data_IF_248254483979
#
_entry.id   IF_248254483979
#
_cell.length_a   1.000
_cell.length_b   1.000
_cell.length_c   1.000
_cell.angle_alpha   90.00
_cell.angle_beta   90.00
_cell.angle_gamma   90.00
#
_symmetry.space_group_name_H-M   'P 1'
#
loop_
_entity.id
_entity.type
_entity.pdbx_description
1 polymer ?
#
# COMPACT_ATOMS: atom_id res chain seq x y z
N UNK A 1 -10.57 -1.98 1.22
CA UNK A 1 -10.03 -3.27 1.10
C UNK A 1 -9.27 -3.64 2.00
N UNK A 2 -8.82 -4.68 2.89
CA UNK A 2 -8.09 -4.97 3.92
C UNK A 2 -6.47 -5.47 3.18
N UNK A 3 -5.86 -4.75 3.61
CA UNK A 3 -4.64 -5.07 3.25
C UNK A 3 -3.52 -5.24 4.75
N UNK A 4 -2.02 -5.71 4.35
CA UNK A 4 -1.08 -5.82 5.21
C UNK A 4 0.10 -5.05 4.40
N UNK A 5 0.71 -3.54 5.21
CA UNK A 5 1.57 -3.22 4.57
C UNK A 5 2.82 -3.77 5.26
N UNK A 6 4.15 -4.09 4.70
CA UNK A 6 5.02 -4.49 5.44
C UNK A 6 6.27 -3.82 4.50
N UNK A 7 7.36 -3.67 5.39
CA UNK A 7 8.50 -3.17 5.53
C UNK A 7 9.80 -4.21 5.34
N UNK A 8 10.69 -4.25 4.84
CA UNK A 8 11.86 -5.36 4.85
C UNK A 8 13.06 -4.80 4.29
N UNK A 9 13.64 -5.61 4.50
CA UNK A 9 15.53 -4.85 3.92
C UNK A 9 15.45 -4.73 2.27
N UNK A 10 14.54 -5.27 1.39
CA UNK A 10 14.17 -5.10 0.36
C UNK A 10 13.09 -3.61 -0.14
N UNK A 11 12.05 -3.54 1.10
CA UNK A 11 12.07 -2.57 1.00
C UNK A 11 10.25 -2.61 1.17
N UNK A 12 9.08 -1.96 0.60
CA UNK A 12 7.36 -1.62 1.26
C UNK A 12 7.02 -3.05 -0.04
N UNK A 13 5.92 -3.80 0.72
CA UNK A 13 5.41 -4.81 -0.05
C UNK A 13 3.76 -4.67 0.61
N UNK A 14 2.77 -5.01 -0.23
CA UNK A 14 1.57 -5.13 0.28
C UNK A 14 0.89 -6.23 -0.14
N UNK A 15 0.40 -6.84 1.42
CA UNK A 15 -0.17 -8.50 0.91
C UNK A 15 -1.95 -7.88 1.31
N UNK A 16 -2.09 -8.66 0.19
CA UNK A 16 -3.65 -8.25 0.17
C UNK A 16 -4.12 -10.20 0.57
N UNK A 17 -4.64 -9.84 1.65
CA UNK A 17 -5.32 -11.72 2.46
C UNK A 17 -6.35 -12.23 1.68
N UNK A 18 -7.51 -11.33 1.56
CA UNK A 18 -8.73 -11.91 0.63
C UNK A 18 -8.40 -12.19 -0.68
N UNK A 19 -7.36 -12.00 -1.27
CA UNK A 19 -6.49 -12.36 -1.92
C UNK A 19 -5.61 -13.52 -2.35
N UNK A 20 -4.87 -13.44 -1.60
CA UNK A 20 -3.65 -14.13 -1.02
C UNK A 20 -2.97 -13.77 -2.42
N UNK A 21 -2.70 -12.05 -2.19
CA UNK A 21 -1.90 -11.87 -3.11
C UNK A 21 -0.68 -11.23 -2.44
N UNK A 22 0.32 -10.94 -2.36
CA UNK A 22 1.43 -10.02 -2.12
C UNK A 22 2.37 -9.72 -3.41
N UNK A 23 2.09 -8.23 -3.10
CA UNK A 23 3.13 -7.34 -4.18
C UNK A 23 4.23 -6.08 -3.66
N UNK A 24 5.26 -6.25 -4.53
CA UNK A 24 6.35 -5.23 -4.01
C UNK A 24 5.21 -3.55 -4.06
N UNK A 25 5.66 -2.84 -4.05
CA UNK A 25 5.69 -1.44 -4.09
C UNK A 25 6.74 -0.57 -4.76
N UNK A 26 6.48 -0.30 -6.42
CA UNK A 26 7.33 0.21 -7.11
C UNK A 26 6.97 1.98 -7.24
N UNK A 27 6.04 2.08 -6.46
CA UNK A 27 6.08 3.90 -6.35
C UNK A 27 4.91 4.22 -5.22
N UNK A 28 5.43 5.53 -4.49
CA UNK A 28 4.42 6.02 -3.54
C UNK A 28 4.06 7.34 -3.83
N UNK A 29 3.59 7.85 -3.51
CA UNK A 29 3.14 9.22 -3.71
C UNK A 29 3.62 10.57 -2.61
N UNK A 30 4.11 9.89 -1.65
CA UNK A 30 4.66 10.77 -0.16
C UNK A 30 5.56 9.69 0.39
N UNK A 31 6.47 10.25 0.66
CA UNK A 31 7.71 9.78 1.64
C UNK A 31 6.65 9.66 2.93
N UNK A 32 5.57 9.75 3.37
CA UNK A 32 5.12 9.21 4.44
C UNK A 32 4.20 8.07 4.95
N UNK A 33 4.10 7.29 3.71
CA UNK A 33 3.34 6.85 3.06
C UNK A 33 2.02 6.77 3.21
N UNK A 34 1.48 7.04 4.48
CA UNK A 34 0.44 7.58 4.87
C UNK A 34 -0.43 8.58 4.29
N UNK A 35 -1.11 8.51 3.56
CA UNK A 35 -2.29 10.41 3.45
C UNK A 35 -2.21 10.32 1.77
N UNK A 36 -1.94 9.20 1.14
CA UNK A 36 -1.69 9.38 -0.37
C UNK A 36 -1.56 7.70 -1.05
N UNK A 37 -0.97 7.37 -2.07
CA UNK A 37 -1.32 6.56 -2.28
C UNK A 37 -0.04 5.86 -2.74
N UNK A 38 0.12 4.56 -3.00
CA UNK A 38 1.35 3.66 -2.96
C UNK A 38 0.83 2.51 -4.45
N UNK A 39 1.61 2.92 -5.19
CA UNK A 39 1.47 1.68 -6.68
C UNK A 39 2.43 0.54 -6.61
N UNK A 40 1.39 -1.07 -6.62
CA UNK A 40 2.38 -1.89 -6.52
C UNK A 40 2.64 -2.22 -8.22
N UNK A 41 3.44 -3.49 -8.14
CA UNK A 41 4.26 -3.73 -9.63
C UNK A 41 3.29 -4.61 -10.52
N UNK A 42 2.46 -5.22 -9.85
CA UNK A 42 1.39 -5.54 -10.72
C UNK A 42 0.41 -4.38 -11.66
N UNK A 43 0.84 -2.59 -11.30
CA UNK A 43 -0.21 -2.07 -11.85
C UNK A 43 -1.12 -1.16 -10.64
N UNK A 44 -1.22 -1.85 -9.62
CA UNK A 44 -2.52 -1.51 -8.98
C UNK A 44 -1.98 -0.13 -8.33
N UNK A 45 -3.04 0.83 -8.14
CA UNK A 45 -2.76 1.83 -7.08
C UNK A 45 -3.63 1.81 -5.99
N UNK A 46 -3.12 1.77 -4.62
CA UNK A 46 -3.45 1.91 -3.62
C UNK A 46 -3.44 3.09 -2.79
N UNK A 47 -4.79 3.54 -2.32
CA UNK A 47 -4.81 4.99 -1.58
C UNK A 47 -4.68 4.00 0.31
N UNK A 48 -3.73 4.62 0.75
CA UNK A 48 -3.75 4.90 2.20
C UNK A 48 -4.10 5.64 3.12
N UNK A 49 -4.70 4.98 4.24
CA UNK A 49 -5.91 5.99 5.04
C UNK A 49 -4.31 7.16 5.58
N UNK A 50 -4.72 8.45 5.99
CA UNK A 50 -3.63 9.02 6.78
C UNK A 50 -4.06 8.98 8.28
N UNK A 51 -2.82 8.08 8.26
CA UNK A 51 -1.78 7.91 9.93
C UNK A 51 -0.81 8.46 9.86
N UNK A 52 -0.76 8.59 11.32
CA UNK A 52 1.20 8.67 11.95
C UNK A 52 2.29 7.85 11.46
N UNK A 53 2.97 8.58 10.62
CA UNK A 53 4.54 8.04 10.03
C UNK A 53 5.14 6.98 10.90
N UNK A 54 4.58 7.38 12.41
CA UNK A 54 5.50 6.40 13.41
C UNK A 54 4.72 4.78 13.78
N UNK A 55 3.92 4.70 12.79
CA UNK A 55 3.07 3.21 12.63
C UNK A 55 4.18 2.48 12.69
N UNK A 56 4.06 1.69 13.14
CA UNK A 56 5.10 0.35 13.08
C UNK A 56 4.84 -1.05 12.34
N UNK A 57 5.46 -1.33 11.18
CA UNK A 57 5.30 -2.36 10.40
C UNK A 57 5.60 -3.74 11.14
N UNK A 58 4.80 -4.95 10.73
CA UNK A 58 3.99 -5.06 9.52
C UNK A 58 2.94 -4.57 10.77
N UNK A 59 1.77 -3.61 10.01
CA UNK A 59 0.37 -2.88 10.02
C UNK A 59 -0.42 -3.52 8.79
N UNK A 60 -2.38 -3.55 9.30
CA UNK A 60 -2.82 -3.66 8.52
C UNK A 60 -4.10 -2.91 8.63
N UNK A 61 -3.89 -2.19 7.12
CA UNK A 61 -5.07 -0.98 7.50
C UNK A 61 -6.39 -1.48 5.86
N UNK A 62 -7.11 -0.66 6.09
CA UNK A 62 -7.86 -0.64 5.19
C UNK A 62 -7.69 0.58 4.10
N UNK A 63 -7.45 0.19 2.54
CA UNK A 63 -6.65 0.56 1.78
C UNK A 63 -8.01 0.49 0.42
N UNK A 64 -7.68 2.04 -0.11
CA UNK A 64 -8.98 1.89 -1.37
C UNK A 64 -8.16 1.68 -2.48
N UNK A 65 -8.25 0.46 -3.33
CA UNK A 65 -8.06 0.60 -4.59
C UNK A 65 -8.32 1.52 -5.47
N UNK A 66 -7.66 2.43 -6.12
CA UNK A 66 -7.34 3.71 -7.02
C UNK A 66 -7.51 2.81 -8.21
N UNK A 67 -8.55 2.37 -9.04
CA UNK A 67 -9.19 2.06 -10.14
C UNK A 67 -8.67 3.17 -10.66
N UNK A 68 -7.17 2.99 -11.85
CA UNK A 68 -6.85 4.24 -12.51
C UNK A 68 -7.89 4.67 -13.51
N UNK A 69 -8.24 5.84 -13.04
CA UNK A 69 -8.89 6.77 -13.53
C UNK A 69 -8.16 7.27 -15.38
N UNK A 70 -8.28 6.15 -15.74
CA UNK A 70 -9.13 6.68 -17.50
C UNK A 70 -10.00 7.07 -17.60
N UNK A 71 -10.12 8.43 -17.37
CA UNK A 71 -10.95 9.74 -18.12
C UNK A 71 -10.28 9.90 -19.73
#
# INVERSE_FOLDING_TARGET
MKIMLRRDARGLSVYVPRKDLEEPVIAQQHDALWGGWVKLKNGWVLELPVMDAQTQLPITVNARKLEGEGS
#
